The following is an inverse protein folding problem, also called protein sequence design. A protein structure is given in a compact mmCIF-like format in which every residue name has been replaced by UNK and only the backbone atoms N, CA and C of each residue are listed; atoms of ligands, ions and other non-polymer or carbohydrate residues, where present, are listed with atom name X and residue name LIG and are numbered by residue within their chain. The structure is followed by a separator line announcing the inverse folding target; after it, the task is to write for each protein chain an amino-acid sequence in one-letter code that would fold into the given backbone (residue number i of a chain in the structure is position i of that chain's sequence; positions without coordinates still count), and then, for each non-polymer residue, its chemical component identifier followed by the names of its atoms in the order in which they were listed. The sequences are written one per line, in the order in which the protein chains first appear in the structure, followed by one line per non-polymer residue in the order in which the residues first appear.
data_IF_825671577864
#
_entry.id   IF_825671577864
#
_cell.length_a   1.000
_cell.length_b   1.000
_cell.length_c   1.000
_cell.angle_alpha   90.00
_cell.angle_beta   90.00
_cell.angle_gamma   90.00
#
_symmetry.space_group_name_H-M   'P 1'
#
loop_
_entity.id
_entity.type
_entity.pdbx_description
1 polymer ?
#
# COMPACT_ATOMS: atom_id res chain seq x y z
N UNK A 1 7.15 -7.61 12.66
CA UNK A 1 6.26 -7.00 12.84
C UNK A 1 5.66 -6.83 14.62
N UNK A 2 5.77 -5.97 15.39
CA UNK A 2 5.38 -6.50 16.61
C UNK A 2 3.62 -5.98 17.22
N UNK A 3 3.22 -6.69 18.36
CA UNK A 3 1.55 -6.20 18.60
C UNK A 3 1.58 -4.43 18.59
N UNK A 4 2.88 -3.91 19.16
CA UNK A 4 2.66 -2.52 19.52
C UNK A 4 2.46 -1.64 17.80
N UNK A 5 3.26 -2.13 16.88
CA UNK A 5 3.36 -1.77 15.69
C UNK A 5 2.18 -2.03 15.02
N UNK A 6 1.15 -3.31 14.99
CA UNK A 6 -0.23 -3.55 14.52
C UNK A 6 -0.97 -2.44 15.04
N UNK A 7 -0.82 -2.88 16.67
CA UNK A 7 -2.25 -1.37 16.70
C UNK A 7 -2.11 -0.24 16.75
N UNK A 8 -0.67 0.38 16.52
CA UNK A 8 -0.60 1.25 15.90
C UNK A 8 -1.06 1.64 14.60
N UNK A 9 -0.70 0.88 13.68
CA UNK A 9 -1.08 0.89 12.31
C UNK A 9 -2.61 0.74 11.94
N UNK A 10 -3.35 0.31 12.69
CA UNK A 10 -5.11 -0.09 12.94
C UNK A 10 -5.59 1.00 13.95
N UNK A 11 -5.33 1.93 14.74
CA UNK A 11 -5.35 2.64 14.99
C UNK A 11 -5.81 4.36 14.35
N UNK A 12 -4.43 3.97 13.58
CA UNK A 12 -4.19 5.49 12.62
C UNK A 12 -5.24 5.29 11.41
N UNK A 13 -4.92 3.98 10.98
CA UNK A 13 -6.20 3.71 9.84
C UNK A 13 -7.44 4.06 10.13
N UNK A 14 -8.12 3.76 11.15
CA UNK A 14 -9.48 3.96 11.82
C UNK A 14 -9.66 5.37 11.62
N UNK A 15 -9.15 6.16 11.81
CA UNK A 15 -8.86 7.72 11.46
C UNK A 15 -8.46 7.97 9.97
N UNK A 16 -8.01 7.50 9.10
CA UNK A 16 -8.42 7.74 7.56
C UNK A 16 -9.51 7.28 6.92
N UNK A 17 -10.62 6.16 7.29
CA UNK A 17 -11.38 5.85 6.82
C UNK A 17 -12.69 6.81 6.60
N UNK A 18 -12.87 7.87 7.63
CA UNK A 18 -13.79 8.89 7.19
C UNK A 18 -13.72 9.43 5.79
N UNK A 19 -12.39 9.68 5.95
CA UNK A 19 -11.74 10.38 4.73
C UNK A 19 -10.74 9.26 3.72
N UNK A 20 -11.62 8.45 3.55
CA UNK A 20 -10.90 7.51 2.44
C UNK A 20 -11.22 8.11 1.19
N UNK A 21 -12.30 8.18 0.80
CA UNK A 21 -12.22 9.32 -0.71
C UNK A 21 -11.54 10.01 -0.91
N UNK A 22 -11.23 11.25 0.01
CA UNK A 22 -10.35 12.25 -0.20
C UNK A 22 -8.21 12.14 -0.57
N UNK A 23 -8.52 11.01 0.74
CA UNK A 23 -7.35 10.23 0.77
C UNK A 23 -6.83 9.22 -0.23
N UNK A 24 -7.87 8.51 -1.18
CA UNK A 24 -7.43 7.73 -2.57
C UNK A 24 -7.09 9.20 -3.68
N UNK A 25 -8.17 9.87 -3.66
CA UNK A 25 -7.72 10.82 -4.87
C UNK A 25 -6.10 11.40 -4.38
N UNK A 26 -5.88 12.12 -3.36
CA UNK A 26 -4.80 12.53 -2.95
C UNK A 26 -3.53 11.11 -3.32
N UNK A 27 -3.93 10.32 -3.02
CA UNK A 27 -2.80 9.08 -3.33
C UNK A 27 -2.64 9.20 -4.90
N UNK A 28 -3.70 8.76 -5.96
CA UNK A 28 -3.86 8.53 -7.11
C UNK A 28 -3.12 9.74 -7.56
N UNK A 29 -3.37 10.95 -7.45
CA UNK A 29 -2.89 12.32 -8.08
C UNK A 29 -1.72 12.66 -7.48
N UNK A 30 -1.28 12.44 -6.47
CA UNK A 30 0.77 12.21 -6.04
C UNK A 30 1.14 10.65 -6.84
N UNK A 31 0.84 10.06 -7.30
CA UNK A 31 1.49 8.99 -8.04
C UNK A 31 1.53 9.05 -9.28
N UNK A 32 0.41 9.93 -9.56
CA UNK A 32 0.70 9.98 -11.06
C UNK A 32 1.31 11.33 -11.82
N UNK A 33 1.85 12.42 -10.38
CA UNK A 33 2.59 13.12 -10.44
C UNK A 33 4.34 12.82 -10.45
N UNK A 34 4.38 11.80 -9.51
CA UNK A 34 5.64 10.96 -9.21
C UNK A 34 6.21 9.95 -10.75
N UNK A 35 5.27 9.46 -10.33
CA UNK A 35 5.57 8.39 -11.81
C UNK A 35 4.20 8.52 -13.19
N UNK A 36 4.27 9.50 -14.02
CA UNK A 36 3.32 9.58 -14.99
C UNK A 36 3.28 8.55 -15.62
N UNK A 37 4.44 7.21 -16.08
CA UNK A 37 4.20 6.66 -16.94
C UNK A 37 3.27 5.02 -16.06
N UNK A 38 3.13 5.28 -14.68
CA UNK A 38 2.12 4.31 -14.49
C UNK A 38 0.34 4.63 -14.81
N UNK A 39 0.21 6.21 -14.96
CA UNK A 39 -1.16 6.44 -15.80
C UNK A 39 -1.95 5.32 -16.81
N UNK A 40 -1.05 5.09 -17.88
CA UNK A 40 -1.76 4.41 -19.07
C UNK A 40 -2.16 3.08 -18.24
N UNK A 41 -1.26 2.13 -16.96
CA UNK A 41 -2.13 1.21 -16.50
C UNK A 41 -3.25 1.18 -15.47
N UNK A 42 -3.71 1.90 -15.38
CA UNK A 42 -5.05 2.23 -14.60
C UNK A 42 -6.19 2.80 -16.03
N UNK A 43 -7.31 2.27 -15.07
CA UNK A 43 -8.74 2.92 -16.30
C UNK A 43 -9.15 4.76 -16.41
N UNK A 44 -9.68 5.07 -17.05
CA UNK A 44 -9.80 6.55 -17.46
C UNK A 44 -10.38 6.98 -16.43
N UNK A 45 -11.66 6.20 -16.20
CA UNK A 45 -12.78 6.37 -14.95
C UNK A 45 -12.01 5.60 -13.47
N UNK A 46 -11.80 6.34 -12.70
CA UNK A 46 -10.52 5.86 -11.36
C UNK A 46 -11.79 5.71 -10.27
N UNK A 47 -13.14 5.92 -10.25
CA UNK A 47 -14.28 5.84 -9.50
C UNK A 47 -14.27 4.62 -8.89
N UNK A 48 -14.24 3.66 -9.24
CA UNK A 48 -14.04 2.53 -8.38
C UNK A 48 -12.84 1.76 -8.06
N UNK A 49 -11.56 2.65 -8.57
CA UNK A 49 -10.36 2.36 -8.46
C UNK A 49 -10.35 2.79 -7.10
N UNK A 50 -10.68 3.68 -6.81
CA UNK A 50 -10.40 4.14 -5.68
C UNK A 50 -10.87 3.82 -4.78
N UNK A 51 -11.93 3.43 -4.79
CA UNK A 51 -12.63 2.69 -3.45
C UNK A 51 -11.76 1.22 -3.56
N UNK A 52 -11.61 0.28 -4.32
CA UNK A 52 -10.56 -0.56 -4.10
C UNK A 52 -9.31 -0.67 -3.79
N UNK A 53 -8.61 0.53 -3.85
CA UNK A 53 -7.57 0.47 -3.16
C UNK A 53 -7.55 1.16 -1.57
N UNK A 54 -8.92 1.62 -1.31
CA UNK A 54 -8.98 1.63 0.34
C UNK A 54 -9.33 0.63 1.15
N UNK A 55 -10.34 0.01 0.47
CA UNK A 55 -10.79 -1.78 0.73
C UNK A 55 -9.65 -2.59 0.86
N UNK A 56 -8.92 -2.56 0.00
CA UNK A 56 -7.39 -3.44 -0.17
C UNK A 56 -6.61 -3.03 1.03
N UNK A 57 -6.49 -2.26 1.37
CA UNK A 57 -5.89 -1.41 2.68
C UNK A 57 -6.14 -1.55 4.00
N UNK A 58 -7.78 -1.37 3.92
CA UNK A 58 -8.69 -1.78 4.74
C UNK A 58 -8.27 -4.02 5.51
N UNK A 59 -8.62 -4.46 4.54
CA UNK A 59 -8.50 -5.25 4.57
C UNK A 59 -6.92 -6.29 4.84
N UNK A 60 -5.61 -5.05 4.43
CA UNK A 60 -4.43 -5.47 4.87
C UNK A 60 -4.43 -5.52 6.19
N UNK A 61 -4.82 -4.00 6.47
CA UNK A 61 -4.50 -3.44 8.08
C UNK A 61 -5.63 -4.45 8.99
N UNK A 62 -6.87 -5.09 8.38
CA UNK A 62 -7.29 -5.83 9.66
C UNK A 62 -6.33 -6.99 9.56
N UNK A 63 -5.99 -7.78 8.70
CA UNK A 63 -5.70 -8.76 8.81
C UNK A 63 -3.98 -8.84 9.16
N UNK A 64 -2.86 -7.75 9.81
CA UNK A 64 -1.95 -7.72 10.29
C UNK A 64 -2.06 -8.47 11.70
N UNK A 65 -2.70 -8.29 12.27
CA UNK A 65 -2.68 -9.32 13.30
C UNK A 65 -2.71 -10.78 13.20
N UNK A 66 -2.64 -11.10 11.87
CA UNK A 66 -2.77 -12.64 11.74
C UNK A 66 -2.37 -12.47 9.88
N UNK A 67 -0.96 -12.50 9.80
CA UNK A 67 -0.88 -12.15 8.27
C UNK A 67 -0.99 -13.24 7.70
N UNK A 68 -1.15 -14.77 8.26
CA UNK A 68 -1.30 -16.10 7.45
C UNK A 68 -2.73 -15.76 6.51
N UNK A 69 -3.47 -15.25 7.01
CA UNK A 69 -5.29 -15.02 6.47
C UNK A 69 -5.18 -14.49 5.68
N UNK A 70 -3.48 -13.67 5.09
CA UNK A 70 -3.77 -12.72 4.15
C UNK A 70 -2.98 -12.74 2.66
N UNK A 71 -2.02 -13.79 3.13
CA UNK A 71 -0.81 -14.06 2.67
C UNK A 71 -1.35 -14.77 0.92
N UNK A 72 -2.47 -15.92 1.08
CA UNK A 72 -3.21 -15.91 -0.43
C UNK A 72 -3.91 -15.17 -1.05
N UNK A 73 -4.66 -13.84 -0.68
CA UNK A 73 -5.16 -12.54 -1.34
C UNK A 73 -4.01 -12.06 -2.08
N UNK A 74 -2.71 -11.94 -0.78
CA UNK A 74 -1.77 -10.78 -1.41
C UNK A 74 -1.13 -11.49 -2.45
N UNK A 75 -1.14 -12.84 -2.40
CA UNK A 75 -0.23 -13.57 -3.84
C UNK A 75 -1.09 -13.72 -5.36
N UNK A 76 -2.66 -13.70 -4.89
CA UNK A 76 -3.49 -13.82 -6.07
C UNK A 76 -3.77 -11.98 -6.41
N UNK A 77 -2.99 -11.07 -5.75
CA UNK A 77 -2.94 -9.50 -5.91
C UNK A 77 -1.60 -9.27 -6.60
N UNK A 78 -0.77 -9.81 -6.01
CA UNK A 78 0.72 -9.86 -6.60
C UNK A 78 0.82 -10.35 -8.23
N UNK A 79 0.22 -11.43 -8.62
CA UNK A 79 -0.33 -12.04 -10.06
C UNK A 79 -0.87 -11.18 -10.88
N UNK A 80 -1.65 -10.82 -10.54
CA UNK A 80 -2.92 -9.95 -11.07
C UNK A 80 -1.80 -8.19 -11.52
N UNK A 81 -0.72 -8.05 -10.63
CA UNK A 81 -0.08 -6.93 -10.46
C UNK A 81 0.53 -6.95 -11.89
N UNK A 82 1.38 -8.26 -12.18
CA UNK A 82 2.44 -8.16 -13.18
C UNK A 82 1.22 -8.55 -14.41
N UNK A 83 0.19 -9.26 -14.43
CA UNK A 83 -0.88 -9.10 -15.80
C UNK A 83 -1.35 -7.36 -15.77
N UNK A 84 -1.10 -6.77 -15.01
CA UNK A 84 -1.92 -5.30 -15.53
C UNK A 84 -0.37 -4.15 -15.80
N UNK A 85 1.21 -5.37 -15.79
CA UNK A 85 2.45 -4.54 -16.32
C UNK A 85 3.18 -4.05 -14.88
N UNK A 86 2.80 -4.09 -13.85
CA UNK A 86 3.45 -3.65 -12.86
C UNK A 86 5.03 -4.33 -12.58
N UNK A 87 6.06 -3.72 -12.51
CA UNK A 87 7.08 -4.17 -12.33
C UNK A 87 7.61 -4.13 -10.86
N UNK A 88 9.10 -4.42 -10.41
CA UNK A 88 9.49 -4.61 -9.12
C UNK A 88 10.08 -3.00 -8.63
N UNK A 89 10.37 -2.39 -9.77
CA UNK A 89 10.51 -0.71 -9.59
C UNK A 89 9.37 0.29 -9.35
N UNK A 90 8.09 -0.28 -8.99
CA UNK A 90 6.79 0.55 -9.17
C UNK A 90 6.68 0.02 -7.51
N UNK A 91 7.30 -0.68 -7.08
CA UNK A 91 6.26 -0.91 -5.53
C UNK A 91 7.36 0.43 -4.52
N UNK A 92 8.66 0.52 -4.75
CA UNK A 92 8.85 1.74 -3.80
C UNK A 92 8.35 2.71 -4.10
N UNK A 93 7.60 3.60 -5.21
CA UNK A 93 7.54 4.53 -5.59
C UNK A 93 5.38 4.50 -5.07
N UNK A 94 4.76 3.44 -5.30
CA UNK A 94 3.76 3.19 -4.50
C UNK A 94 3.73 2.95 -2.72
N UNK A 95 5.00 2.59 -2.24
CA UNK A 95 5.13 2.91 -0.93
C UNK A 95 5.54 4.32 -0.47
N UNK A 96 5.97 5.41 -0.86
CA UNK A 96 6.23 6.15 -0.78
C UNK A 96 4.98 7.24 -1.01
N UNK A 97 4.53 6.62 -1.71
CA UNK A 97 3.05 7.33 -2.07
C UNK A 97 2.04 7.37 -1.12
N UNK A 98 2.19 5.95 -0.58
CA UNK A 98 0.93 5.71 0.32
C UNK A 98 1.68 6.30 2.01
N UNK A 99 2.95 6.07 2.02
CA UNK A 99 3.10 7.06 3.44
C UNK A 99 2.95 9.00 2.99
N UNK A 100 3.46 9.18 2.18
CA UNK A 100 2.73 11.03 1.80
C UNK A 100 1.29 10.79 2.27
N UNK A 101 0.70 10.30 1.56
CA UNK A 101 -0.70 10.13 1.98
C UNK A 101 -1.06 9.98 3.02
N UNK A 102 -0.87 9.33 3.99
CA UNK A 102 -1.07 8.97 5.09
C UNK A 102 -0.41 9.99 5.65
N UNK A 103 0.44 10.51 5.45
CA UNK A 103 0.89 11.76 6.47
C UNK A 103 -0.37 12.74 6.39
N UNK A 104 -0.40 13.10 4.94
CA UNK A 104 -0.86 14.01 4.27
C UNK A 104 -2.53 14.06 5.79
N UNK A 105 -3.19 13.03 5.23
CA UNK A 105 -4.21 12.46 5.78
C UNK A 105 -4.30 12.35 7.38
N UNK A 106 -3.45 12.53 7.95
CA UNK A 106 -3.31 11.85 9.65
C UNK A 106 -2.74 13.70 10.61
N UNK A 107 -2.14 14.60 9.31
CA UNK A 107 -1.55 15.41 10.00
C UNK A 107 -0.71 15.49 11.40
N UNK A 108 -1.14 15.92 12.53
CA UNK A 108 -0.45 16.01 13.71
C UNK A 108 -0.37 14.94 14.23
N UNK A 109 -1.01 13.53 13.90
CA UNK A 109 -1.10 12.44 14.61
C UNK A 109 -0.08 11.47 13.32
N UNK A 110 0.66 11.89 12.76
CA UNK A 110 1.72 10.98 11.95
C UNK A 110 3.16 11.36 12.33
N UNK A 111 3.84 10.68 13.72
CA UNK A 111 4.33 10.61 14.11
C UNK A 111 5.93 9.76 13.98
N UNK A 112 7.22 10.00 13.94
CA UNK A 112 7.93 9.15 13.36
C UNK A 112 7.74 7.53 13.47
N UNK A 113 7.52 7.51 14.83
CA UNK A 113 7.00 6.17 15.10
C UNK A 113 5.96 5.45 14.72
N UNK A 114 5.21 6.17 13.68
CA UNK A 114 3.95 5.76 12.93
C UNK A 114 4.47 5.55 11.59
N UNK A 115 5.15 6.43 11.41
CA UNK A 115 6.16 6.32 10.11
C UNK A 115 6.47 4.34 9.96
N UNK A 116 8.02 4.53 10.56
CA UNK A 116 8.58 3.94 10.55
C UNK A 116 7.55 2.33 10.86
N UNK A 117 6.49 2.34 11.68
CA UNK A 117 5.48 1.17 11.89
C UNK A 117 4.72 0.90 10.05
N UNK A 118 4.45 2.10 9.35
CA UNK A 118 4.08 2.02 8.28
C UNK A 118 4.71 1.22 7.52
N UNK A 119 5.83 2.23 7.23
CA UNK A 119 7.36 1.53 6.36
C UNK A 119 7.21 -0.10 6.76
N UNK A 120 7.91 -0.79 8.17
CA UNK A 120 7.59 -2.08 7.86
C UNK A 120 6.33 -2.64 7.48
N UNK A 121 5.29 -2.32 7.70
CA UNK A 121 4.41 -2.66 7.08
C UNK A 121 3.77 -2.97 5.98
N UNK A 122 4.44 -1.96 5.12
CA UNK A 122 4.03 -1.84 3.60
C UNK A 122 5.59 -3.05 3.36
N UNK A 123 6.60 -3.05 3.52
CA UNK A 123 7.73 -3.65 3.37
C UNK A 123 7.82 -5.02 3.02
N UNK A 124 7.17 -5.35 4.38
CA UNK A 124 6.87 -7.18 4.63
C UNK A 124 5.71 -7.35 3.51
N UNK A 125 4.65 -6.79 3.66
CA UNK A 125 4.35 -6.71 2.41
C UNK A 125 4.04 -6.93 0.55
N UNK A 126 4.84 -5.87 0.63
CA UNK A 126 5.22 -5.56 -0.93
C UNK A 126 6.41 -6.85 -1.25
N UNK A 127 7.72 -6.97 -0.21
CA UNK A 127 8.59 -7.75 -0.06
C UNK A 127 7.56 -9.21 -0.90
N UNK A 128 6.80 -9.86 0.06
CA UNK A 128 5.81 -11.01 -0.03
C UNK A 128 5.75 -11.11 -1.43
N UNK A 129 4.67 -9.88 -1.88
CA UNK A 129 4.38 -9.71 -3.26
C UNK A 129 5.02 -9.71 -4.12
N UNK A 130 6.41 -9.49 -4.77
CA UNK A 130 7.23 -9.44 -4.92
C UNK A 130 8.19 -10.70 -5.19
N UNK A 131 8.19 -11.62 -4.07
CA UNK A 131 8.74 -12.81 -4.37
C UNK A 131 7.58 -13.78 -4.56
N UNK A 132 6.44 -13.63 -4.48
CA UNK A 132 5.00 -14.08 -5.33
C UNK A 132 5.00 -13.74 -6.57
N UNK A 133 5.48 -12.88 -6.79
CA UNK A 133 4.73 -12.38 -8.33
C UNK A 133 6.33 -12.70 -9.44
N UNK A 134 7.93 -12.55 -8.84
CA UNK A 134 8.68 -12.35 -9.60
C UNK A 134 9.98 -13.50 -8.81
N UNK A 135 9.69 -14.03 -8.12
CA UNK A 135 10.39 -14.64 -7.57
C UNK A 135 11.83 -14.10 -6.71
N UNK A 136 12.79 -15.36 -5.99
CA UNK A 136 13.83 -14.77 -4.98
C UNK A 136 14.95 -13.55 -5.50
N UNK A 137 14.91 -13.36 -6.77
CA UNK A 137 15.55 -12.27 -7.40
C UNK A 137 15.42 -10.50 -7.26
N UNK A 138 14.19 -10.65 -6.51
CA UNK A 138 14.23 -9.15 -6.43
C UNK A 138 14.38 -8.28 -5.41
N UNK A 139 15.31 -9.21 -3.80
CA UNK A 139 15.53 -8.71 -2.94
C UNK A 139 16.94 -8.00 -3.80
N UNK A 140 17.35 -8.10 -4.25
CA UNK A 140 19.05 -7.91 -4.09
C UNK A 140 19.40 -6.82 -5.28
N UNK A 141 18.48 -5.79 -5.05
CA UNK A 141 18.58 -4.06 -5.18
C UNK A 141 18.98 -3.66 -4.23
N UNK A 142 19.89 -3.68 -3.13
CA UNK A 142 20.37 -2.50 -2.23
C UNK A 142 21.63 -1.85 -3.29
#
# INVERSE_FOLDING_TARGET
MTPEQITLIQQSFAKVAPISQAASVLFYDRLFEVAPSVRAMFPEDMTEQRKKLMGMLAAVVSGLSNLETILPAASALAKRHVAYGATAEHYPVVGATLLWTLEKGLGDAWTPELANAWTDAYGVLSGYMMSEAYGAQAQAAE
#
